data_IF_348932822392
#
_entry.id   IF_348932822392
#
_cell.length_a   1.000
_cell.length_b   1.000
_cell.length_c   1.000
_cell.angle_alpha   90.00
_cell.angle_beta   90.00
_cell.angle_gamma   90.00
#
_symmetry.space_group_name_H-M   'P 1'
#
loop_
_entity.id
_entity.type
_entity.pdbx_description
1 polymer ?
#
# COMPACT_ATOMS: atom_id res chain seq x y z
N UNK A 1 -13.63 -26.69 10.35
CA UNK A 1 -12.15 -26.30 10.36
C UNK A 1 -12.20 -25.55 9.33
N UNK A 2 -12.23 -24.54 9.93
CA UNK A 2 -12.01 -23.19 8.60
C UNK A 2 -11.06 -22.52 9.10
N UNK A 3 -10.16 -21.61 8.55
CA UNK A 3 -8.80 -21.19 8.48
C UNK A 3 -9.45 -20.04 8.74
N UNK A 4 -8.67 -19.72 10.49
CA UNK A 4 -8.80 -18.01 10.31
C UNK A 4 -7.79 -17.07 9.68
N UNK A 5 -7.99 -16.57 8.38
CA UNK A 5 -7.00 -15.71 7.91
C UNK A 5 -7.18 -14.34 8.55
N UNK A 6 -5.77 -13.99 9.34
CA UNK A 6 -5.40 -13.09 10.25
C UNK A 6 -5.50 -11.89 9.01
N UNK A 7 -6.42 -11.19 8.31
CA UNK A 7 -6.41 -9.88 7.68
C UNK A 7 -6.59 -8.53 8.73
N UNK A 8 -5.15 -8.79 8.65
CA UNK A 8 -5.04 -7.27 9.35
C UNK A 8 -6.17 -6.18 9.08
N UNK A 9 -7.09 -5.52 10.36
CA UNK A 9 -8.52 -5.41 9.75
C UNK A 9 -8.12 -4.06 10.18
N UNK A 10 -8.11 -3.10 8.56
CA UNK A 10 -7.47 -1.99 8.76
C UNK A 10 -9.47 -1.38 8.58
N UNK A 11 -9.49 -0.44 9.81
CA UNK A 11 -11.03 -0.27 9.69
C UNK A 11 -11.17 0.90 8.91
N UNK A 12 -11.48 0.78 7.68
CA UNK A 12 -11.70 1.91 6.70
C UNK A 12 -12.57 3.16 6.61
N UNK A 13 -13.32 3.11 8.25
CA UNK A 13 -14.65 3.96 8.53
C UNK A 13 -14.01 4.55 9.76
N UNK A 14 -12.62 4.28 10.39
CA UNK A 14 -11.61 5.08 10.65
C UNK A 14 -10.81 5.80 10.37
N UNK A 15 -10.71 5.36 8.66
CA UNK A 15 -9.16 5.87 8.14
C UNK A 15 -8.17 7.54 8.55
N UNK A 16 -9.00 8.16 9.24
CA UNK A 16 -8.89 9.39 9.62
C UNK A 16 -8.44 9.28 11.11
N UNK A 17 -8.31 8.59 11.54
CA UNK A 17 -7.49 7.88 13.24
C UNK A 17 -6.40 7.25 12.88
N UNK A 18 -5.91 7.00 11.53
CA UNK A 18 -4.66 6.48 11.22
C UNK A 18 -3.63 7.69 11.11
N UNK A 19 -2.37 7.48 11.26
CA UNK A 19 -1.42 8.54 10.87
C UNK A 19 -0.43 7.40 9.60
N UNK A 20 0.29 8.25 9.45
CA UNK A 20 1.66 7.84 8.92
C UNK A 20 3.12 7.44 10.15
N UNK A 21 3.21 6.18 9.93
CA UNK A 21 4.43 6.13 10.77
C UNK A 21 5.21 5.19 10.39
N UNK A 22 6.05 4.37 11.20
CA UNK A 22 6.73 3.52 10.87
C UNK A 22 6.16 1.95 10.43
N UNK A 23 5.57 2.21 10.12
CA UNK A 23 4.41 0.59 9.68
C UNK A 23 2.99 0.90 8.37
N UNK A 24 2.97 2.46 8.55
CA UNK A 24 2.20 3.13 7.65
C UNK A 24 2.18 3.96 6.89
N UNK A 25 2.05 4.10 5.37
CA UNK A 25 2.41 4.70 4.43
C UNK A 25 1.08 5.17 3.63
N UNK A 26 1.07 6.27 3.46
CA UNK A 26 -0.72 6.47 2.60
C UNK A 26 0.49 7.75 1.27
N UNK A 27 -0.06 6.99 0.08
CA UNK A 27 0.31 7.25 -1.48
C UNK A 27 -0.85 7.53 -2.18
N UNK A 28 -1.41 8.76 -2.60
CA UNK A 28 -2.54 9.32 -3.60
C UNK A 28 -2.96 8.35 -4.56
N UNK A 29 -1.63 7.41 -5.50
CA UNK A 29 -1.15 7.13 -6.44
C UNK A 29 -2.91 7.70 -7.72
N UNK A 30 -3.56 9.05 -7.32
CA UNK A 30 -4.14 9.81 -8.58
C UNK A 30 -3.85 9.50 -9.67
N UNK A 31 -2.98 9.44 -10.37
CA UNK A 31 -2.14 9.38 -11.58
C UNK A 31 -1.25 7.96 -12.35
N UNK A 32 -1.82 6.94 -11.28
CA UNK A 32 -1.18 5.74 -11.38
C UNK A 32 -0.16 5.58 -10.23
N UNK A 33 0.80 4.64 -10.15
CA UNK A 33 1.63 3.75 -8.97
C UNK A 33 3.36 4.57 -9.23
N UNK A 34 2.68 5.65 -8.13
CA UNK A 34 4.44 6.34 -7.45
C UNK A 34 5.25 5.85 -7.59
N UNK A 35 6.44 6.44 -8.18
CA UNK A 35 7.97 5.52 -7.95
C UNK A 35 8.38 5.22 -6.79
N UNK A 36 8.32 6.49 -5.74
CA UNK A 36 8.10 6.46 -4.59
C UNK A 36 7.60 5.48 -3.47
N UNK A 37 6.69 4.40 -3.97
CA UNK A 37 6.87 3.33 -3.69
C UNK A 37 7.20 2.26 -3.50
N UNK A 38 8.43 2.28 -4.19
CA UNK A 38 9.21 0.94 -4.27
C UNK A 38 10.39 1.08 -2.88
N UNK A 39 10.61 2.15 -2.94
CA UNK A 39 11.60 3.29 -1.59
C UNK A 39 10.84 2.50 -0.27
N UNK A 40 9.27 2.96 -0.08
CA UNK A 40 9.10 2.46 1.14
C UNK A 40 8.61 0.79 1.28
N UNK A 41 8.14 0.26 -0.02
CA UNK A 41 8.32 -1.22 -0.30
C UNK A 41 9.56 -1.95 0.46
N UNK A 42 10.89 -1.26 0.04
CA UNK A 42 12.23 -1.89 0.14
C UNK A 42 11.99 -1.66 1.59
N UNK A 43 12.07 -0.14 2.47
CA UNK A 43 12.01 0.11 4.01
C UNK A 43 10.79 -1.00 4.59
N UNK A 44 10.44 -1.36 4.07
CA UNK A 44 9.09 -2.41 4.84
C UNK A 44 9.72 -4.08 4.92
N UNK A 45 10.27 -4.19 3.39
CA UNK A 45 11.16 -5.36 3.06
C UNK A 45 11.81 -5.72 3.85
N UNK A 46 12.68 -4.78 4.16
CA UNK A 46 14.03 -5.00 5.35
C UNK A 46 13.93 -4.88 6.54
N UNK A 47 12.70 -4.12 7.15
CA UNK A 47 12.23 -4.15 8.88
C UNK A 47 11.56 -5.02 8.99
N UNK A 48 10.43 -4.30 9.96
CA UNK A 48 9.50 -4.98 10.45
C UNK A 48 7.96 -5.50 9.74
N UNK A 49 8.23 -5.02 8.63
CA UNK A 49 6.76 -4.94 7.33
C UNK A 49 6.50 -3.73 7.58
N UNK A 50 5.71 -3.55 6.81
CA UNK A 50 4.38 -2.46 7.01
C UNK A 50 3.27 -2.75 5.93
N UNK A 51 1.76 -1.66 5.98
CA UNK A 51 1.23 -1.02 5.28
C UNK A 51 0.83 0.10 4.15
N UNK A 52 1.20 0.44 3.05
CA UNK A 52 1.21 0.53 1.77
C UNK A 52 -0.57 0.81 1.11
N UNK A 53 -0.99 2.04 1.61
CA UNK A 53 -2.21 2.54 1.62
C UNK A 53 -2.12 3.56 0.19
N UNK A 54 -2.63 2.99 -1.01
CA UNK A 54 -3.16 3.46 -2.68
C UNK A 54 -4.38 4.02 -2.49
N UNK A 55 -4.51 5.45 -2.81
CA UNK A 55 -5.38 6.21 -2.80
C UNK A 55 -6.04 6.83 -1.68
N UNK A 56 -4.98 6.91 -0.44
CA UNK A 56 -4.71 7.90 0.44
C UNK A 56 -4.31 8.73 0.75
N UNK A 57 -4.67 9.98 1.00
CA UNK A 57 -3.47 11.07 1.00
C UNK A 57 -3.69 11.50 2.89
N UNK A 58 -2.43 11.91 3.37
CA UNK A 58 -2.33 12.40 4.49
C UNK A 58 -3.03 14.10 4.40
N UNK A 59 -3.70 14.49 5.00
CA UNK A 59 -4.27 15.99 4.89
C UNK A 59 -3.44 17.08 6.12
N UNK A 60 -3.14 18.42 6.25
CA UNK A 60 -2.74 19.00 7.08
C UNK A 60 -2.60 19.04 8.36
N UNK A 61 -3.56 17.90 8.76
CA UNK A 61 -4.11 18.13 10.01
C UNK A 61 -3.76 16.27 10.46
N UNK A 62 -2.82 16.39 9.70
CA UNK A 62 -1.89 14.50 9.46
C UNK A 62 -3.14 13.59 9.49
N UNK A 63 -4.36 13.88 9.16
CA UNK A 63 -5.64 13.06 9.06
C UNK A 63 -5.09 12.02 7.56
N UNK A 64 -5.34 11.25 7.94
CA UNK A 64 -5.57 10.12 6.62
C UNK A 64 -7.19 9.87 6.17
N UNK A 65 -7.06 10.33 4.48
CA UNK A 65 -8.08 10.47 3.76
C UNK A 65 -8.69 9.95 3.01
N UNK A 66 -9.37 9.34 2.12
CA UNK A 66 -9.36 8.27 1.01
C UNK A 66 -9.99 9.40 0.03
N UNK A 67 -9.18 9.25 -1.34
CA UNK A 67 -9.25 10.18 -2.14
C UNK A 67 -9.45 9.22 -3.68
N UNK A 68 -9.29 8.08 -3.19
CA UNK A 68 -9.91 7.09 -4.31
C UNK A 68 -8.98 7.01 -5.45
N UNK A 69 -9.12 6.03 -6.08
CA UNK A 69 -8.79 5.73 -7.31
C UNK A 69 -9.23 5.63 -8.64
N UNK A 70 -8.72 6.44 -9.89
CA UNK A 70 -9.57 6.40 -10.67
C UNK A 70 -9.83 4.80 -11.52
N UNK A 71 -8.81 4.24 -12.09
CA UNK A 71 -8.68 2.68 -12.57
C UNK A 71 -8.18 1.58 -11.55
N UNK A 72 -8.73 1.43 -10.74
CA UNK A 72 -8.26 0.24 -10.02
C UNK A 72 -7.69 -1.17 -10.78
N UNK A 73 -7.93 -1.27 -11.74
CA UNK A 73 -7.49 -2.94 -12.23
C UNK A 73 -5.92 -2.35 -13.04
N UNK A 74 -5.95 -0.86 -13.81
CA UNK A 74 -4.64 -0.56 -14.19
C UNK A 74 -4.11 -0.49 -13.47
N UNK A 75 -3.78 0.20 -12.16
CA UNK A 75 -2.78 0.27 -11.26
C UNK A 75 -2.42 -1.09 -10.40
N UNK A 76 -3.48 -2.01 -10.20
CA UNK A 76 -3.51 -3.49 -9.63
C UNK A 76 -2.44 -3.91 -10.70
N UNK A 77 -2.73 -4.31 -12.26
CA UNK A 77 -2.23 -4.84 -13.10
C UNK A 77 -0.14 -3.86 -13.14
N UNK A 78 -0.40 -2.75 -13.38
CA UNK A 78 1.10 -1.72 -13.16
C UNK A 78 1.33 -1.93 -11.87
N UNK A 79 1.06 -3.00 -10.92
CA UNK A 79 1.85 -3.04 -9.58
C UNK A 79 2.29 -4.36 -9.48
N UNK A 80 2.04 -5.04 -9.83
CA UNK A 80 2.14 -6.67 -10.11
C UNK A 80 3.10 -6.61 -11.57
N UNK A 81 3.14 -5.98 -12.34
CA UNK A 81 4.31 -5.75 -13.55
C UNK A 81 5.46 -5.17 -13.18
N UNK A 82 5.25 -4.03 -11.85
CA UNK A 82 6.50 -3.19 -11.76
C UNK A 82 7.27 -4.05 -10.36
N UNK A 83 6.62 -4.65 -9.27
CA UNK A 83 7.20 -5.94 -8.34
C UNK A 83 7.82 -6.93 -8.53
N UNK A 84 7.28 -7.61 -10.07
CA UNK A 84 8.16 -8.37 -11.02
C UNK A 84 9.09 -8.10 -11.48
N UNK A 85 9.32 -6.71 -12.14
CA UNK A 85 10.30 -6.22 -12.35
C UNK A 85 11.62 -6.40 -11.68
N UNK A 86 12.52 -7.19 -11.96
CA UNK A 86 13.98 -7.01 -11.09
C UNK A 86 15.06 -5.56 -11.02
N UNK A 87 14.43 -4.81 -12.04
CA UNK A 87 15.35 -3.82 -12.14
C UNK A 87 14.57 -2.50 -11.49
N UNK A 88 13.51 -2.97 -10.50
CA UNK A 88 12.75 -1.88 -9.91
C UNK A 88 12.59 -2.64 -8.36
N UNK A 89 12.05 -3.90 -8.57
CA UNK A 89 12.43 -4.63 -6.74
C UNK A 89 13.23 -5.65 -7.04
N UNK A 90 14.35 -6.18 -6.30
CA UNK A 90 15.13 -7.45 -6.07
C UNK A 90 14.68 -8.55 -6.07
N UNK A 91 13.60 -8.53 -5.06
CA UNK A 91 12.68 -9.98 -4.37
C UNK A 91 11.38 -9.33 -4.42
N UNK A 92 10.30 -9.92 -4.85
CA UNK A 92 8.78 -9.69 -4.66
C UNK A 92 8.53 -10.79 -3.87
N UNK A 93 7.90 -9.74 -2.52
CA UNK A 93 7.55 -10.51 -1.35
C UNK A 93 6.03 -10.87 -1.09
N UNK A 94 5.56 -10.18 -2.19
CA UNK A 94 3.94 -10.09 -2.06
C UNK A 94 3.05 -11.60 -2.96
N UNK A 95 2.17 -11.63 -2.64
CA UNK A 95 1.46 -12.89 -3.48
C UNK A 95 0.18 -12.08 -3.04
N UNK A 96 -1.28 -12.93 -4.43
CA UNK A 96 -2.19 -11.89 -4.75
C UNK A 96 -3.36 -11.62 -3.56
N UNK A 97 -3.20 -12.72 -2.34
CA UNK A 97 -3.62 -13.24 -0.84
C UNK A 97 -3.28 -11.36 -0.21
N UNK A 98 -2.72 -10.57 -0.06
CA UNK A 98 -2.09 -9.70 0.34
C UNK A 98 -2.10 -8.20 -0.23
N UNK A 99 -2.84 -8.42 -1.11
CA UNK A 99 -3.01 -6.80 -1.93
C UNK A 99 -4.78 -7.19 -2.13
#
# INVERSE_FOLDING_TARGET
>A
METEQTKVKFDWNRLSDYRENLHIEAKKALGGIPGSIWETYSSFANTDGGVILLGVEEAEDMTLRAVGLKDIYKIEKDFWNQINNKQVVSINLLTERMV
#
